data_IF_191695353269
#
_entry.id   IF_191695353269
#
_cell.length_a   1.000
_cell.length_b   1.000
_cell.length_c   1.000
_cell.angle_alpha   90.00
_cell.angle_beta   90.00
_cell.angle_gamma   90.00
#
_symmetry.space_group_name_H-M   'P 1'
#
loop_
_entity.id
_entity.type
_entity.pdbx_description
1 polymer ?
#
# COMPACT_ATOMS: atom_id res chain seq x y z
N UNK A 1 12.47 -4.06 -18.32
CA UNK A 1 11.22 -3.61 -17.83
C UNK A 1 11.47 -3.31 -16.77
N UNK A 2 11.05 -1.95 -16.35
CA UNK A 2 11.00 -0.82 -15.11
C UNK A 2 9.66 -1.20 -14.66
N UNK A 3 9.39 -1.49 -13.38
CA UNK A 3 7.60 -1.91 -12.50
C UNK A 3 8.20 -0.35 -11.42
N UNK A 4 6.92 -0.04 -11.34
CA UNK A 4 6.86 1.09 -10.36
C UNK A 4 5.61 0.48 -8.99
N UNK A 5 6.13 0.53 -7.83
CA UNK A 5 5.22 0.67 -7.02
C UNK A 5 4.74 1.63 -6.43
N UNK A 6 3.57 1.87 -6.42
CA UNK A 6 2.69 2.72 -5.67
C UNK A 6 2.17 2.30 -4.74
N UNK A 7 2.90 2.70 -3.34
CA UNK A 7 2.11 2.07 -1.95
C UNK A 7 1.22 3.18 -0.80
N UNK A 8 -0.02 2.74 -0.57
CA UNK A 8 -1.09 3.77 0.36
C UNK A 8 -0.57 2.80 1.67
N UNK A 9 -0.57 2.83 2.63
CA UNK A 9 -1.05 2.91 3.86
C UNK A 9 -1.72 3.41 5.25
N UNK A 10 -2.31 2.89 6.02
CA UNK A 10 -3.34 3.26 6.91
C UNK A 10 -2.96 3.08 8.23
N UNK A 11 -3.02 4.20 8.99
CA UNK A 11 -2.59 4.01 10.87
C UNK A 11 -3.87 4.34 11.94
N UNK A 12 -3.64 4.26 12.95
CA UNK A 12 -4.32 4.24 14.63
C UNK A 12 -4.32 5.88 14.61
N UNK A 13 -3.93 6.51 13.85
CA UNK A 13 -4.44 8.19 14.38
C UNK A 13 -2.76 9.14 13.43
N UNK A 14 -2.65 10.54 13.85
CA UNK A 14 -1.76 11.34 13.36
C UNK A 14 -0.81 10.95 14.01
N UNK A 15 -0.38 10.19 15.28
CA UNK A 15 0.94 9.95 15.66
C UNK A 15 0.91 8.38 15.61
N UNK A 16 1.07 7.33 14.88
CA UNK A 16 0.96 5.92 14.95
C UNK A 16 2.08 5.58 16.12
N UNK A 17 1.17 4.51 16.84
CA UNK A 17 2.14 3.30 17.47
C UNK A 17 2.53 2.67 17.53
N UNK A 18 3.53 1.77 17.83
CA UNK A 18 3.81 0.52 17.51
C UNK A 18 2.83 -0.26 17.47
N UNK A 19 3.07 -1.17 16.11
CA UNK A 19 1.92 -2.17 15.55
C UNK A 19 0.77 -1.74 14.83
N UNK A 20 0.32 -0.92 14.90
CA UNK A 20 -0.84 0.64 14.31
C UNK A 20 -0.99 0.45 13.02
N UNK A 21 -0.50 -0.10 12.44
CA UNK A 21 -0.95 -0.25 10.64
C UNK A 21 -2.03 -0.69 10.45
N UNK A 22 -3.15 -0.59 9.99
CA UNK A 22 -4.57 -0.74 10.30
C UNK A 22 -4.52 -1.24 8.60
N UNK A 23 -4.14 -1.03 7.75
CA UNK A 23 -3.93 -1.54 6.10
C UNK A 23 -2.74 -1.10 5.30
N UNK A 24 -2.61 -1.54 4.35
CA UNK A 24 -1.81 -1.23 3.37
C UNK A 24 -2.19 -1.74 1.50
N UNK A 25 -2.01 -0.86 0.77
CA UNK A 25 -2.59 -1.64 0.25
C UNK A 25 -1.48 -0.83 -1.37
N UNK A 26 -1.24 -1.51 -2.46
CA UNK A 26 0.18 -1.76 -3.14
C UNK A 26 -0.40 -1.71 -4.81
N UNK A 27 0.02 -1.08 -5.81
CA UNK A 27 -0.37 -1.41 -7.29
C UNK A 27 1.31 -1.22 -7.84
N UNK A 28 1.20 -2.28 -8.47
CA UNK A 28 1.87 -2.48 -9.73
C UNK A 28 1.73 -1.62 -10.57
N UNK A 29 2.96 -0.26 -11.73
CA UNK A 29 1.89 0.01 -12.80
C UNK A 29 3.42 -0.05 -13.69
N UNK A 30 3.23 0.36 -15.15
CA UNK A 30 4.25 0.64 -15.58
C UNK A 30 4.83 2.04 -16.08
N UNK A 31 5.73 2.26 -16.71
CA UNK A 31 5.92 3.78 -17.40
C UNK A 31 4.65 4.18 -18.14
N UNK A 32 3.94 3.57 -18.43
CA UNK A 32 3.05 4.52 -19.00
C UNK A 32 1.76 4.60 -17.99
N UNK A 33 1.89 3.91 -16.86
CA UNK A 33 0.45 4.14 -15.73
C UNK A 33 -0.20 2.72 -15.98
N UNK A 34 0.26 1.99 -16.78
CA UNK A 34 -0.54 0.71 -16.79
C UNK A 34 -1.13 -0.09 -15.34
N UNK A 35 -1.92 -0.65 -14.91
CA UNK A 35 -1.80 -1.63 -13.43
C UNK A 35 -1.22 -2.85 -14.27
N UNK A 36 -0.18 -3.12 -13.64
CA UNK A 36 0.24 -4.75 -13.93
C UNK A 36 -0.27 -5.88 -12.81
N UNK A 37 -0.87 -5.00 -11.63
CA UNK A 37 -1.26 -5.92 -10.38
C UNK A 37 -1.65 -4.99 -9.33
N UNK A 38 -2.35 -5.55 -8.23
CA UNK A 38 -2.29 -4.78 -6.96
C UNK A 38 -2.28 -6.00 -6.05
N UNK A 39 -2.44 -5.31 -4.79
CA UNK A 39 -2.31 -6.33 -3.33
C UNK A 39 -3.18 -5.45 -2.27
N UNK A 40 -3.86 -5.70 -1.58
CA UNK A 40 -4.04 -5.08 -0.47
C UNK A 40 -4.36 -5.96 0.86
N UNK A 41 -3.85 -5.77 1.88
CA UNK A 41 -3.98 -6.66 3.03
C UNK A 41 -4.84 -5.57 4.35
N UNK A 42 -5.14 -6.09 5.24
CA UNK A 42 -6.16 -5.47 6.43
C UNK A 42 -5.70 -6.19 7.55
N UNK A 43 -5.21 -5.24 8.39
CA UNK A 43 -4.94 -5.74 9.73
C UNK A 43 -6.09 -5.87 10.93
N UNK A 44 -6.43 -7.07 11.04
CA UNK A 44 -7.52 -6.93 12.32
C UNK A 44 -6.91 -7.34 13.21
N UNK A 45 -6.82 -6.05 14.64
CA UNK A 45 -6.34 -6.11 15.72
C UNK A 45 -7.51 -7.11 16.44
#
# INVERSE_FOLDING_TARGET
MITYVVIDAEFDGPLPGINSMISLGAVAINKNGDTLGDFEIKYYH
#
